data_IF_160976538402
#
_entry.id   IF_160976538402
#
_cell.length_a   1.000
_cell.length_b   1.000
_cell.length_c   1.000
_cell.angle_alpha   90.00
_cell.angle_beta   90.00
_cell.angle_gamma   90.00
#
_symmetry.space_group_name_H-M   'P 1'
#
loop_
_entity.id
_entity.type
_entity.pdbx_description
1 polymer ?
#
# COMPACT_ATOMS: atom_id res chain seq x y z
N UNK A 1 -1.14 33.32 17.85
CA UNK A 1 -1.08 33.55 16.12
C UNK A 1 -0.66 31.65 15.01
N UNK A 2 -2.11 31.72 14.77
CA UNK A 2 -2.05 30.47 14.04
C UNK A 2 -1.15 29.76 13.14
N UNK A 3 -0.42 28.89 13.42
CA UNK A 3 0.91 28.46 12.62
C UNK A 3 0.72 27.86 11.01
N UNK A 4 1.40 27.96 10.26
CA UNK A 4 1.14 27.67 8.56
C UNK A 4 1.03 26.10 8.86
N UNK A 5 1.15 25.27 9.71
CA UNK A 5 0.61 24.18 9.91
C UNK A 5 -0.28 23.80 10.17
N UNK A 6 -1.30 24.42 10.48
CA UNK A 6 -2.46 24.84 11.01
C UNK A 6 -3.72 24.34 9.72
N UNK A 7 -4.42 23.60 9.86
CA UNK A 7 -5.44 22.89 9.23
C UNK A 7 -6.02 24.57 8.31
N UNK A 8 -6.38 25.24 8.73
CA UNK A 8 -7.50 25.99 8.34
C UNK A 8 -6.76 27.04 7.39
N UNK A 9 -4.93 27.20 7.83
CA UNK A 9 -4.55 27.60 6.65
C UNK A 9 -4.12 26.84 5.57
N UNK A 10 -4.28 25.96 5.49
CA UNK A 10 -4.14 24.95 4.34
C UNK A 10 -5.77 24.88 3.50
N UNK A 11 -6.97 25.54 3.75
CA UNK A 11 -7.61 25.89 3.05
C UNK A 11 -7.27 26.41 1.42
N UNK A 12 -8.07 25.85 0.49
CA UNK A 12 -7.65 26.20 -0.34
C UNK A 12 -8.38 27.42 -0.59
N UNK A 13 -7.84 28.99 -1.83
CA UNK A 13 -8.78 30.21 -2.16
C UNK A 13 -9.91 29.72 -3.35
N UNK A 14 -10.12 30.79 -3.26
CA UNK A 14 -11.63 30.80 -4.54
C UNK A 14 -10.63 30.20 -5.62
N UNK A 15 -11.17 29.36 -6.44
CA UNK A 15 -10.57 29.24 -7.91
C UNK A 15 -9.14 28.14 -7.93
N UNK A 16 -8.83 27.77 -6.28
CA UNK A 16 -7.49 26.80 -6.43
C UNK A 16 -7.85 25.78 -7.64
N UNK A 17 -6.69 25.07 -8.60
CA UNK A 17 -6.82 24.26 -9.04
C UNK A 17 -6.16 22.94 -8.60
N UNK A 18 -7.58 22.36 -8.16
CA UNK A 18 -7.68 21.10 -8.03
C UNK A 18 -6.69 19.64 -8.24
N UNK A 19 -6.23 20.06 -9.56
CA UNK A 19 -5.01 18.91 -10.18
C UNK A 19 -3.50 19.30 -9.89
N UNK A 20 -3.36 20.40 -9.32
CA UNK A 20 -2.12 20.93 -8.11
C UNK A 20 -1.78 19.79 -7.30
N UNK A 21 -3.26 19.04 -6.76
CA UNK A 21 -2.82 18.07 -5.46
C UNK A 21 -2.32 16.60 -4.97
N UNK A 22 -2.78 16.29 -7.05
CA UNK A 22 -1.91 14.85 -7.38
C UNK A 22 -0.28 14.98 -7.09
N UNK A 23 0.62 15.76 -8.04
CA UNK A 23 1.54 16.23 -7.51
C UNK A 23 2.61 16.01 -6.41
N UNK A 24 2.09 17.48 -5.73
CA UNK A 24 1.96 17.53 -4.50
C UNK A 24 1.99 15.99 -3.51
N UNK A 25 0.97 15.50 -3.92
CA UNK A 25 0.90 13.86 -3.15
C UNK A 25 1.64 12.66 -3.56
N UNK A 26 1.98 12.83 -4.85
CA UNK A 26 3.30 11.98 -5.58
C UNK A 26 4.80 12.34 -4.79
N UNK A 27 5.03 13.45 -4.55
CA UNK A 27 6.06 13.97 -4.28
C UNK A 27 6.58 13.40 -2.65
N UNK A 28 5.30 12.67 -2.00
CA UNK A 28 5.32 12.82 -0.89
C UNK A 28 5.46 10.97 -0.39
N UNK A 29 4.48 10.20 -1.75
CA UNK A 29 4.35 9.05 -1.68
C UNK A 29 5.50 8.67 -2.88
N UNK A 30 6.36 9.10 -3.38
CA UNK A 30 7.57 8.60 -4.10
C UNK A 30 8.84 8.33 -3.11
N UNK A 31 8.44 9.23 -2.05
CA UNK A 31 9.79 9.33 -1.00
C UNK A 31 9.65 8.33 0.29
N UNK A 32 8.44 8.37 0.63
CA UNK A 32 7.85 6.91 0.89
C UNK A 32 7.96 6.41 1.00
N UNK A 33 7.79 5.63 -0.64
CA UNK A 33 7.53 4.45 -1.20
C UNK A 33 9.54 3.75 -1.71
N UNK A 34 10.31 4.87 -1.33
CA UNK A 34 11.91 4.03 -1.20
C UNK A 34 11.34 2.38 -0.04
N UNK A 35 11.02 2.68 0.83
CA UNK A 35 10.75 1.71 1.54
C UNK A 35 10.79 0.08 0.73
N UNK A 36 10.21 -0.16 -0.44
CA UNK A 36 10.55 -0.74 -1.25
C UNK A 36 11.77 -1.08 -2.21
N UNK A 37 12.96 -0.62 -1.77
CA UNK A 37 14.02 -0.55 -2.07
C UNK A 37 14.90 -0.74 -1.08
N UNK A 38 14.18 -1.17 -0.22
CA UNK A 38 15.50 -1.47 1.18
C UNK A 38 16.58 -2.47 0.87
N UNK A 39 15.37 -3.80 0.00
CA UNK A 39 16.25 -4.72 -0.44
C UNK A 39 17.54 -4.16 -1.23
N UNK A 40 17.86 -3.53 -2.05
CA UNK A 40 19.07 -3.05 -2.36
C UNK A 40 20.25 -2.50 -0.75
N UNK A 41 19.83 -2.25 0.12
CA UNK A 41 20.81 -2.04 1.37
C UNK A 41 20.49 -3.68 1.85
N UNK A 42 20.29 -4.24 1.64
CA UNK A 42 19.93 -5.61 2.52
C UNK A 42 21.34 -6.54 2.31
N UNK A 43 22.14 -6.52 1.25
CA UNK A 43 23.60 -7.32 0.98
C UNK A 43 24.42 -5.93 2.02
N UNK A 44 24.80 -5.29 1.24
CA UNK A 44 25.58 -4.60 1.96
C UNK A 44 25.39 -4.33 3.57
N UNK A 45 23.98 -4.49 4.38
CA UNK A 45 24.41 -4.64 5.55
C UNK A 45 24.11 -6.02 6.36
N UNK A 46 24.23 -6.92 5.51
CA UNK A 46 24.57 -8.01 6.18
C UNK A 46 26.12 -8.35 6.01
N UNK A 47 26.94 -8.07 5.17
CA UNK A 47 28.12 -8.05 5.51
C UNK A 47 28.70 -6.77 6.42
N UNK A 48 28.41 -5.70 6.32
CA UNK A 48 28.79 -4.79 7.34
C UNK A 48 28.36 -4.89 8.93
N UNK A 49 27.60 -6.11 9.11
CA UNK A 49 26.86 -6.48 10.48
C UNK A 49 27.70 -7.48 10.66
N UNK A 50 27.55 -8.43 10.13
CA UNK A 50 28.50 -9.81 10.31
C UNK A 50 26.87 -10.59 10.55
N UNK A 51 25.76 -10.32 9.99
CA UNK A 51 24.98 -10.55 10.11
C UNK A 51 23.97 -11.29 9.29
N UNK A 52 22.67 -12.24 10.02
CA UNK A 52 22.21 -13.01 8.87
C UNK A 52 20.95 -12.24 7.99
N UNK A 53 20.61 -12.83 6.93
CA UNK A 53 19.46 -11.71 5.97
C UNK A 53 18.21 -11.63 6.99
N UNK A 54 17.91 -12.92 7.29
CA UNK A 54 16.66 -12.87 8.29
C UNK A 54 16.50 -11.44 9.38
N UNK A 55 18.06 -11.15 10.21
CA UNK A 55 18.25 -10.58 11.01
C UNK A 55 17.95 -9.09 10.34
N UNK A 56 18.57 -8.65 9.20
CA UNK A 56 18.49 -7.25 8.35
C UNK A 56 16.89 -7.46 7.91
N UNK A 57 16.48 -8.22 7.45
CA UNK A 57 14.92 -8.15 6.86
C UNK A 57 13.96 -8.01 8.09
N UNK A 58 14.39 -8.11 9.04
CA UNK A 58 13.36 -7.55 10.53
C UNK A 58 13.32 -6.19 9.99
N UNK A 59 14.26 -5.19 9.93
CA UNK A 59 14.34 -4.07 9.37
C UNK A 59 12.54 -3.72 8.93
N UNK A 60 12.44 -4.17 7.57
CA UNK A 60 11.51 -3.87 6.62
C UNK A 60 10.40 -4.37 7.59
N UNK A 61 10.30 -5.30 8.19
CA UNK A 61 8.89 -6.13 8.81
C UNK A 61 8.54 -5.13 10.00
N UNK A 62 8.90 -4.77 10.67
CA UNK A 62 9.22 -3.38 11.67
C UNK A 62 8.51 -2.06 10.84
N UNK A 63 9.45 -1.85 10.13
CA UNK A 63 8.86 -0.57 8.93
C UNK A 63 7.26 -0.75 8.87
N UNK A 64 6.82 -2.04 8.07
CA UNK A 64 5.60 -2.34 7.37
C UNK A 64 4.64 -2.47 8.81
N UNK A 65 4.92 -2.79 9.66
CA UNK A 65 3.96 -3.09 11.10
C UNK A 65 4.04 -1.83 11.73
N UNK A 66 4.81 -0.96 11.90
CA UNK A 66 4.65 0.32 12.38
C UNK A 66 3.91 1.19 11.27
N UNK A 67 4.40 1.15 9.94
CA UNK A 67 3.03 1.72 8.85
C UNK A 67 1.71 1.68 9.16
N UNK A 68 1.34 0.23 9.34
CA UNK A 68 0.26 0.01 9.47
C UNK A 68 -0.63 0.54 11.05
N UNK A 69 0.01 0.27 11.99
CA UNK A 69 -0.33 1.14 13.70
C UNK A 69 -0.14 2.52 13.79
N UNK A 70 0.88 3.08 12.75
CA UNK A 70 1.03 4.56 13.03
C UNK A 70 -0.42 5.32 12.26
N UNK A 71 -0.84 4.58 11.02
CA UNK A 71 -1.54 4.75 10.28
C UNK A 71 -3.28 4.71 10.85
N UNK A 72 -3.33 3.44 11.42
CA UNK A 72 -4.41 2.95 12.38
C UNK A 72 -4.56 4.16 13.44
N UNK A 73 -3.76 4.55 14.47
CA UNK A 73 -3.97 5.33 15.62
C UNK A 73 -3.87 6.85 15.11
N UNK A 74 -2.56 7.01 14.25
CA UNK A 74 -2.71 8.70 13.59
C UNK A 74 -3.82 8.86 12.59
N UNK A 75 -4.78 8.25 12.08
CA UNK A 75 -5.48 8.31 10.79
C UNK A 75 -6.88 9.31 11.47
N UNK A 76 -7.14 9.61 12.85
CA UNK A 76 -8.30 10.48 13.17
C UNK A 76 -7.45 11.96 13.41
N UNK A 77 -5.67 11.69 14.00
CA UNK A 77 -4.90 12.93 14.34
C UNK A 77 -5.21 13.80 12.96
N UNK A 78 -4.75 13.06 12.27
CA UNK A 78 -4.40 13.18 10.24
C UNK A 78 -5.64 14.23 9.94
N UNK A 79 -6.95 13.59 10.49
CA UNK A 79 -8.24 14.52 9.77
C UNK A 79 -8.32 15.86 10.66
N UNK A 80 -8.07 15.67 11.80
CA UNK A 80 -8.14 16.90 12.86
C UNK A 80 -7.40 18.17 12.54
N UNK A 81 -6.12 17.67 12.60
CA UNK A 81 -4.90 18.52 11.67
C UNK A 81 -4.39 19.17 10.95
N UNK A 82 -5.08 18.37 9.55
CA UNK A 82 -4.80 18.71 8.27
C UNK A 82 -3.87 18.08 7.51
N UNK A 83 -3.85 18.26 6.33
CA UNK A 83 -2.58 17.36 5.25
C UNK A 83 -1.11 17.71 5.67
N UNK A 84 -1.09 18.78 5.51
CA UNK A 84 0.32 19.47 5.48
C UNK A 84 1.07 19.57 6.66
N UNK A 85 0.44 19.26 8.04
CA UNK A 85 0.99 19.38 9.34
C UNK A 85 1.38 17.86 8.78
N UNK A 86 0.35 17.16 8.63
CA UNK A 86 0.88 15.46 8.57
C UNK A 86 1.82 15.26 7.82
N UNK A 87 1.84 15.65 6.71
CA UNK A 87 3.48 15.20 5.67
C UNK A 87 4.73 15.97 6.30
N UNK A 88 4.29 16.68 7.03
CA UNK A 88 5.42 17.37 7.75
C UNK A 88 6.15 16.19 8.89
N UNK A 89 5.30 15.98 10.07
CA UNK A 89 5.38 15.40 10.78
C UNK A 89 6.02 13.51 10.31
N UNK A 90 5.29 12.90 8.98
CA UNK A 90 5.92 12.43 8.04
C UNK A 90 7.10 12.36 7.61
N UNK A 91 7.88 13.65 7.15
CA UNK A 91 8.75 13.65 6.61
C UNK A 91 9.89 13.98 7.93
N UNK A 92 9.49 14.37 8.86
CA UNK A 92 10.39 14.33 10.18
C UNK A 92 10.86 13.00 10.77
N UNK A 93 9.42 12.24 10.62
CA UNK A 93 9.74 10.52 11.10
C UNK A 93 10.67 9.99 10.11
N UNK A 94 10.04 10.31 8.85
CA UNK A 94 11.16 9.38 8.04
C UNK A 94 13.10 9.73 7.95
N UNK A 95 12.53 11.14 7.84
CA UNK A 95 14.44 11.56 7.52
C UNK A 95 14.90 11.15 8.90
N UNK A 96 14.38 11.42 10.05
CA UNK A 96 14.71 10.91 11.35
C UNK A 96 15.34 9.41 11.48
N UNK A 97 14.56 8.70 10.64
CA UNK A 97 14.70 7.13 10.15
C UNK A 97 15.84 7.06 9.80
N UNK A 98 16.20 7.64 8.62
CA UNK A 98 17.25 7.81 8.03
C UNK A 98 18.84 7.98 8.81
N UNK A 99 18.75 9.30 9.65
CA UNK A 99 19.50 9.60 10.44
C UNK A 99 19.96 8.90 11.35
N UNK A 100 18.89 8.42 11.96
CA UNK A 100 19.29 6.80 13.09
C UNK A 100 20.18 6.16 12.64
N UNK A 101 19.53 5.63 11.63
CA UNK A 101 19.94 4.33 10.88
C UNK A 101 21.70 4.40 10.45
N UNK A 102 21.97 5.81 9.85
CA UNK A 102 23.01 5.74 9.52
C UNK A 102 24.10 6.08 10.44
N UNK A 103 23.91 6.72 11.54
CA UNK A 103 24.28 6.46 12.56
C UNK A 103 24.29 5.22 13.35
N UNK A 104 23.45 4.46 12.96
CA UNK A 104 23.60 3.22 13.35
C UNK A 104 24.87 1.99 12.88
N UNK A 105 24.31 2.07 11.44
CA UNK A 105 25.69 1.91 10.60
C UNK A 105 26.92 2.12 10.94
N UNK A 106 27.50 3.79 11.10
CA UNK A 106 28.35 4.30 11.13
C UNK A 106 29.40 4.17 12.68
N UNK A 107 28.27 3.68 13.85
CA UNK A 107 28.98 3.05 14.99
C UNK A 107 28.45 1.14 15.60
N UNK A 108 28.87 1.37 13.70
CA UNK A 108 28.27 -0.52 14.17
C UNK A 108 27.44 -1.40 14.57
N UNK A 109 25.82 -0.56 15.21
CA UNK A 109 24.85 -1.14 15.88
C UNK A 109 23.78 -1.23 15.07
N UNK A 110 23.50 -2.08 15.10
CA UNK A 110 22.23 -3.08 14.24
C UNK A 110 20.80 -2.59 14.75
N UNK A 111 20.73 -2.46 16.48
CA UNK A 111 19.78 -2.02 16.58
C UNK A 111 19.09 -0.77 16.55
N UNK A 112 20.02 0.51 16.53
CA UNK A 112 19.72 1.85 16.09
C UNK A 112 18.98 1.66 14.58
N UNK A 113 19.22 0.77 13.62
CA UNK A 113 18.75 0.41 12.12
C UNK A 113 17.87 0.22 12.54
N UNK A 114 16.78 -1.03 13.58
CA UNK A 114 15.95 -1.60 13.89
C UNK A 114 14.98 -0.33 14.09
N UNK A 115 15.50 0.47 15.12
CA UNK A 115 15.05 2.17 15.65
C UNK A 115 14.66 2.92 14.86
N UNK A 116 15.65 3.27 13.86
CA UNK A 116 15.49 4.74 12.87
C UNK A 116 14.95 4.18 11.70
N UNK A 117 14.67 3.35 10.78
CA UNK A 117 14.38 3.14 9.81
C UNK A 117 13.17 1.94 9.99
N UNK A 118 13.04 0.78 11.07
CA UNK A 118 12.06 0.41 11.65
C UNK A 118 10.89 0.99 12.24
N UNK A 119 11.21 1.48 13.24
CA UNK A 119 10.10 2.11 14.08
C UNK A 119 9.91 3.49 13.80
N UNK A 120 10.75 4.58 13.72
CA UNK A 120 10.80 5.91 13.77
C UNK A 120 10.61 6.18 12.01
N UNK A 121 11.32 5.79 10.97
CA UNK A 121 10.63 5.65 9.59
C UNK A 121 9.44 5.14 9.44
N UNK A 122 8.93 3.80 9.78
CA UNK A 122 7.82 3.12 9.85
C UNK A 122 6.12 4.26 10.14
N UNK A 123 6.79 4.60 11.70
CA UNK A 123 5.51 5.71 11.79
C UNK A 123 5.69 6.84 11.06
N UNK A 124 6.33 7.46 10.26
CA UNK A 124 6.80 8.27 9.29
C UNK A 124 5.85 8.09 7.35
N UNK A 125 6.01 6.69 7.51
CA UNK A 125 5.17 5.47 6.55
C UNK A 125 3.92 6.04 6.93
N UNK A 126 3.16 5.33 7.95
CA UNK A 126 1.65 5.47 7.60
C UNK A 126 1.46 6.23 7.94
N UNK A 127 1.81 7.91 8.45
CA UNK A 127 1.57 8.82 8.45
C UNK A 127 1.62 9.63 7.27
N UNK A 128 2.03 9.53 6.14
CA UNK A 128 2.78 10.11 5.20
C UNK A 128 1.60 8.88 4.33
N UNK A 129 1.49 7.71 4.11
CA UNK A 129 0.73 6.88 3.16
C UNK A 129 -0.96 7.36 3.50
N UNK A 130 -1.68 7.82 4.47
CA UNK A 130 -2.79 7.80 4.25
C UNK A 130 -3.57 9.39 4.13
N UNK A 131 -2.34 10.45 4.82
CA UNK A 131 -2.48 11.96 4.50
C UNK A 131 -2.77 12.42 2.61
N UNK A 132 -2.10 11.77 2.09
CA UNK A 132 -2.19 12.49 0.74
C UNK A 132 -3.75 11.67 0.33
N UNK A 133 -4.08 10.59 0.86
CA UNK A 133 -5.26 9.43 0.31
C UNK A 133 -6.44 10.10 0.62
N UNK A 134 -6.90 10.48 1.84
CA UNK A 134 -7.80 11.57 2.54
C UNK A 134 -7.78 12.95 2.17
N UNK A 135 -6.54 13.45 1.12
CA UNK A 135 -6.63 14.32 0.84
C UNK A 135 -7.44 14.91 -0.43
N UNK A 136 -6.98 13.79 -1.39
CA UNK A 136 -7.25 13.55 -2.49
C UNK A 136 -8.93 13.31 -3.05
N UNK A 137 -9.16 11.90 -1.88
CA UNK A 137 -10.86 11.94 -1.74
C UNK A 137 -11.76 12.85 -1.73
N UNK A 138 -11.28 14.00 -1.11
CA UNK A 138 -11.66 15.05 -1.18
C UNK A 138 -11.93 15.99 -1.91
N UNK A 139 -11.02 16.20 -2.83
CA UNK A 139 -11.04 16.95 -3.72
C UNK A 139 -11.40 16.69 -5.24
N UNK A 140 -11.61 15.21 -5.33
CA UNK A 140 -11.93 14.10 -6.07
C UNK A 140 -13.12 13.39 -6.15
N UNK A 141 -14.95 13.76 -5.23
CA UNK A 141 -15.69 13.15 -5.05
C UNK A 141 -16.32 12.59 -6.23
N UNK A 142 -16.13 13.38 -7.46
CA UNK A 142 -16.93 12.82 -8.79
C UNK A 142 -15.84 11.31 -9.10
N UNK A 143 -14.75 11.29 -8.74
CA UNK A 143 -13.73 10.34 -9.31
C UNK A 143 -12.95 9.72 -8.62
N UNK A 144 -13.44 9.19 -7.34
CA UNK A 144 -12.43 8.67 -5.63
C UNK A 144 -11.50 7.67 -6.25
N UNK A 145 -11.99 6.80 -7.38
CA UNK A 145 -10.64 5.75 -7.92
C UNK A 145 -9.68 6.39 -8.34
N UNK A 146 -10.45 7.21 -9.27
CA UNK A 146 -8.64 7.74 -9.99
C UNK A 146 -7.88 8.54 -9.17
N UNK A 147 -8.46 9.72 -7.93
CA UNK A 147 -7.55 10.34 -6.78
C UNK A 147 -7.44 9.37 -6.01
N UNK A 148 -7.62 8.35 -5.68
CA UNK A 148 -6.37 7.25 -5.16
C UNK A 148 -5.56 6.65 -5.86
N UNK A 149 -5.77 6.14 -7.21
CA UNK A 149 -4.71 5.80 -7.55
C UNK A 149 -3.59 6.78 -8.02
N UNK A 150 -4.20 8.33 -8.49
CA UNK A 150 -3.05 8.75 -8.88
C UNK A 150 -2.18 9.14 -7.35
N UNK A 151 -2.61 9.70 -6.26
CA UNK A 151 -2.31 9.38 -4.53
C UNK A 151 -1.24 8.55 -4.76
N UNK A 152 -1.27 6.86 -4.77
CA UNK A 152 -0.73 6.26 -3.89
C UNK A 152 0.05 5.72 -4.83
N UNK A 153 -0.18 5.83 -6.23
CA UNK A 153 0.83 4.89 -7.25
C UNK A 153 1.95 5.54 -7.35
N UNK A 154 2.78 6.84 -6.81
CA UNK A 154 3.82 6.98 -6.02
C UNK A 154 4.56 6.34 -5.17
N UNK A 155 3.92 5.57 -4.50
CA UNK A 155 4.37 4.70 -3.19
C UNK A 155 4.82 3.20 -3.75
N UNK A 156 4.10 2.97 -5.18
CA UNK A 156 4.34 1.85 -6.19
C UNK A 156 5.32 1.70 -6.36
N UNK A 157 5.44 3.08 -7.12
CA UNK A 157 6.73 3.40 -8.06
C UNK A 157 7.94 4.53 -7.39
N UNK A 158 8.27 4.50 -6.39
CA UNK A 158 9.05 4.43 -5.37
C UNK A 158 10.40 4.20 -5.52
N UNK A 159 10.47 2.92 -5.14
CA UNK A 159 11.63 1.77 -5.52
C UNK A 159 11.62 1.35 -7.09
N UNK A 160 11.48 1.76 -8.16
CA UNK A 160 11.39 2.17 -9.79
C UNK A 160 12.26 3.24 -9.47
N UNK A 161 12.42 4.26 -8.60
CA UNK A 161 13.29 5.63 -8.66
C UNK A 161 14.37 5.25 -7.97
N UNK A 162 13.65 4.99 -6.37
CA UNK A 162 14.80 4.68 -5.71
C UNK A 162 15.99 3.45 -5.60
N UNK A 163 15.77 2.76 -5.59
CA UNK A 163 16.67 1.50 -5.88
C UNK A 163 17.79 1.58 -7.05
N UNK A 164 17.57 2.24 -8.12
CA UNK A 164 18.88 2.73 -8.87
C UNK A 164 19.53 3.60 -8.33
N UNK A 165 18.64 4.95 -7.71
CA UNK A 165 19.70 5.65 -7.26
C UNK A 165 20.85 5.63 -6.12
N UNK A 166 19.99 4.58 -5.08
CA UNK A 166 20.34 3.60 -4.06
C UNK A 166 21.87 3.30 -4.53
N UNK A 167 21.44 2.40 -5.80
CA UNK A 167 22.94 1.72 -6.07
C UNK A 167 24.19 2.32 -6.54
N UNK A 168 23.37 3.36 -7.51
CA UNK A 168 24.04 4.69 -7.92
C UNK A 168 25.10 5.17 -6.81
N UNK A 169 24.47 5.46 -5.75
CA UNK A 169 25.11 6.30 -4.48
C UNK A 169 26.18 5.37 -3.92
N UNK A 170 25.83 4.11 -3.41
CA UNK A 170 26.54 3.38 -2.45
C UNK A 170 27.52 2.66 -3.84
N UNK A 171 27.92 2.90 -5.03
CA UNK A 171 28.85 2.49 -6.09
C UNK A 171 29.36 3.91 -6.11
N UNK A 172 29.10 5.55 -6.10
CA UNK A 172 30.01 6.25 -5.95
C UNK A 172 30.22 7.02 -4.50
N UNK A 173 29.76 6.35 -3.17
CA UNK A 173 30.29 6.70 -2.10
C UNK A 173 31.70 5.46 -1.76
N UNK A 174 31.69 4.81 -2.05
CA UNK A 174 33.04 3.61 -1.76
C UNK A 174 33.09 2.56 -2.61
N UNK A 175 33.98 1.95 -2.61
CA UNK A 175 34.46 0.59 -3.27
C UNK A 175 33.72 -0.30 -2.95
N UNK A 176 33.96 -0.19 -1.63
CA UNK A 176 33.41 -1.54 -1.02
C UNK A 176 31.12 -0.70 -0.47
N UNK A 177 30.38 -1.49 -1.13
CA UNK A 177 29.21 -1.19 -0.88
C UNK A 177 28.82 -0.98 0.74
N UNK A 178 29.23 -2.22 1.31
CA UNK A 178 29.10 -1.65 3.00
C UNK A 178 29.61 -0.30 3.39
N UNK A 179 30.71 -0.01 2.88
CA UNK A 179 31.52 1.59 4.17
C UNK A 179 30.62 2.60 2.89
N UNK A 180 29.38 2.39 1.98
CA UNK A 180 28.83 3.87 1.33
C UNK A 180 27.32 3.64 1.92
N UNK A 181 27.00 2.53 2.78
CA UNK A 181 25.73 2.93 3.65
C UNK A 181 25.34 3.98 3.84
N UNK A 182 26.45 4.44 4.81
CA UNK A 182 25.80 5.81 5.95
C UNK A 182 25.48 6.62 5.06
N UNK A 183 26.22 7.28 4.17
CA UNK A 183 26.67 8.37 3.51
C UNK A 183 25.61 8.20 2.48
N UNK A 184 24.93 7.26 1.58
CA UNK A 184 24.13 6.77 0.84
C UNK A 184 22.69 7.30 1.59
N UNK A 185 22.65 6.83 3.07
CA UNK A 185 21.64 6.86 3.88
C UNK A 185 21.15 8.82 4.03
N UNK A 186 22.14 9.01 4.10
CA UNK A 186 22.58 10.58 4.57
C UNK A 186 22.24 11.68 3.35
N UNK A 187 22.21 11.47 2.03
CA UNK A 187 22.05 11.62 0.66
C UNK A 187 20.88 11.40 0.92
N UNK A 188 20.04 10.14 0.60
CA UNK A 188 18.60 10.17 0.55
C UNK A 188 17.87 10.93 1.58
N UNK A 189 18.04 11.16 2.86
CA UNK A 189 17.27 11.85 3.62
C UNK A 189 17.48 13.28 3.30
N UNK A 190 18.50 13.70 2.66
CA UNK A 190 18.36 15.35 1.73
C UNK A 190 17.27 15.27 0.80
N UNK A 191 17.22 14.35 0.20
CA UNK A 191 16.53 14.24 -1.00
C UNK A 191 15.38 14.76 -0.26
N UNK A 192 14.86 13.76 0.46
CA UNK A 192 13.50 13.45 0.79
C UNK A 192 13.09 14.52 1.51
N UNK A 193 13.75 15.74 2.49
CA UNK A 193 14.02 16.80 2.95
C UNK A 193 12.84 17.64 2.20
N UNK A 194 13.84 17.75 0.61
CA UNK A 194 13.25 18.38 -0.29
C UNK A 194 11.76 18.27 -0.42
N UNK A 195 12.16 17.03 -1.56
CA UNK A 195 10.89 16.71 -1.73
C UNK A 195 9.65 16.86 -1.04
N UNK A 196 9.86 16.17 -0.14
CA UNK A 196 8.60 15.94 0.99
C UNK A 196 7.94 17.71 1.42
N UNK A 197 8.98 18.09 1.82
CA UNK A 197 8.80 19.79 2.05
C UNK A 197 8.09 20.62 0.51
N UNK A 198 8.16 20.13 -0.30
CA UNK A 198 7.69 20.26 -1.81
C UNK A 198 6.61 20.22 -1.51
N UNK A 199 6.04 18.74 -0.96
CA UNK A 199 4.83 18.51 -1.45
C UNK A 199 3.78 18.60 -0.23
N UNK A 200 4.46 18.74 1.00
CA UNK A 200 3.86 19.79 2.42
C UNK A 200 3.10 21.35 1.96
N UNK A 201 4.45 22.25 1.24
CA UNK A 201 3.94 22.92 0.89
C UNK A 201 2.86 23.31 -0.01
N UNK A 202 2.42 22.68 -1.57
CA UNK A 202 2.02 22.59 -2.37
C UNK A 202 0.41 22.02 -1.75
N UNK A 203 0.09 21.40 -0.84
CA UNK A 203 -1.14 20.38 -0.90
C UNK A 203 -2.09 21.30 -0.37
N UNK A 204 -3.21 21.41 -0.32
CA UNK A 204 -4.44 22.43 0.10
C UNK A 204 -5.33 21.20 0.24
N UNK A 205 -6.64 21.89 1.31
CA UNK A 205 -7.85 21.01 1.33
C UNK A 205 -9.00 21.90 0.30
N UNK A 206 -10.18 21.19 0.39
CA UNK A 206 -11.71 22.26 -0.34
C UNK A 206 -11.77 22.59 0.49
N UNK A 207 -12.44 23.95 0.25
CA UNK A 207 -13.10 24.53 1.63
C UNK A 207 -14.65 23.28 1.72
N UNK A 208 -15.22 23.35 3.05
CA UNK A 208 -16.14 22.87 3.08
C UNK A 208 -17.73 22.88 2.07
N UNK A 209 -17.69 23.68 1.60
CA UNK A 209 -18.97 23.66 0.70
C UNK A 209 -18.17 23.66 -0.90
N UNK A 210 -16.78 23.51 -0.53
CA UNK A 210 -16.64 23.20 -2.35
C UNK A 210 -16.94 22.32 -3.40
N UNK A 211 -17.64 22.17 -4.55
CA UNK A 211 -17.66 20.84 -5.38
C UNK A 211 -17.37 20.84 -6.30
N UNK A 212 -16.58 19.98 -7.07
CA UNK A 212 -16.84 20.31 -8.66
C UNK A 212 -17.39 20.98 -9.11
N UNK A 213 -17.49 21.25 -10.29
CA UNK A 213 -17.91 22.09 -11.48
C UNK A 213 -18.74 21.15 -12.45
N UNK A 214 -20.14 21.23 -11.96
CA UNK A 214 -21.04 20.05 -13.13
C UNK A 214 -20.92 18.90 -12.01
N UNK A 215 -20.90 19.14 -10.57
CA UNK A 215 -21.13 17.93 -9.80
C UNK A 215 -22.10 18.75 -8.29
N UNK A 216 -23.33 18.20 -8.35
CA UNK A 216 -24.32 18.52 -7.22
C UNK A 216 -24.64 17.31 -6.58
N UNK A 217 -24.68 17.23 -5.46
CA UNK A 217 -24.65 16.30 -3.87
C UNK A 217 -26.01 15.77 -4.57
N UNK A 218 -27.10 15.88 -5.44
CA UNK A 218 -27.84 14.35 -5.50
C UNK A 218 -27.37 13.96 -7.36
N UNK A 219 -26.68 14.44 -7.90
CA UNK A 219 -25.51 13.92 -8.35
C UNK A 219 -24.68 12.80 -7.75
N UNK A 220 -24.21 12.95 -6.81
CA UNK A 220 -23.47 11.75 -6.07
C UNK A 220 -24.12 11.01 -5.25
N UNK A 221 -25.70 11.22 -4.79
CA UNK A 221 -26.62 10.44 -4.46
C UNK A 221 -26.99 9.39 -5.56
N UNK A 222 -26.99 9.65 -6.98
CA UNK A 222 -27.62 8.98 -7.95
C UNK A 222 -26.61 8.70 -8.46
N UNK A 223 -25.37 8.52 -8.57
CA UNK A 223 -23.86 7.91 -9.04
C UNK A 223 -23.97 6.87 -7.82
N UNK A 224 -23.86 7.19 -7.02
CA UNK A 224 -23.61 5.99 -5.35
C UNK A 224 -24.94 4.75 -5.90
N UNK A 225 -26.34 5.47 -6.31
CA UNK A 225 -26.75 4.48 -6.07
C UNK A 225 -27.36 3.84 -7.82
N UNK A 226 -26.60 4.17 -8.67
CA UNK A 226 -26.33 3.43 -10.06
C UNK A 226 -24.81 2.59 -10.08
N UNK A 227 -24.13 2.57 -8.51
CA UNK A 227 -23.08 1.67 -8.66
C UNK A 227 -23.29 0.18 -8.76
N UNK A 228 -22.99 -0.58 -9.85
CA UNK A 228 -23.30 -2.30 -9.46
C UNK A 228 -22.82 -2.56 -8.11
N UNK A 229 -23.63 -3.42 -7.80
CA UNK A 229 -23.00 -4.41 -6.15
C UNK A 229 -23.04 -4.17 -5.11
N UNK A 230 -23.61 -2.43 -4.97
CA UNK A 230 -24.65 -1.66 -3.71
C UNK A 230 -26.02 -1.77 -3.63
N UNK A 231 -26.14 -2.11 -2.53
CA UNK A 231 -27.54 -1.53 -2.58
C UNK A 231 -28.20 -0.39 -2.50
N UNK A 232 -29.15 0.14 -2.63
CA UNK A 232 -29.86 1.11 -2.66
C UNK A 232 -29.88 1.81 -1.18
N UNK A 233 -29.09 3.10 -0.64
CA UNK A 233 -29.19 3.67 0.68
C UNK A 233 -28.71 4.22 0.79
N UNK A 234 -28.78 5.64 1.53
CA UNK A 234 -28.12 6.98 1.84
C UNK A 234 -26.64 6.33 2.49
N UNK A 235 -25.10 6.64 2.34
CA UNK A 235 -24.83 6.53 2.68
C UNK A 235 -24.83 7.37 3.79
N UNK A 236 -24.86 7.21 5.34
CA UNK A 236 -24.50 7.81 6.48
C UNK A 236 -22.72 7.67 6.65
N UNK A 237 -22.73 8.99 7.22
CA UNK A 237 -21.31 9.50 7.72
C UNK A 237 -20.99 8.43 8.81
N UNK A 238 -19.99 7.76 9.01
CA UNK A 238 -19.79 6.65 9.98
C UNK A 238 -18.68 7.19 10.62
N UNK A 239 -18.25 7.55 11.87
CA UNK A 239 -17.26 8.08 12.76
C UNK A 239 -16.45 6.39 12.31
N UNK A 240 -14.77 6.41 12.47
CA UNK A 240 -14.15 5.37 12.71
C UNK A 240 -14.20 4.30 13.66
N UNK A 241 -14.47 4.97 15.00
CA UNK A 241 -14.91 4.02 16.00
C UNK A 241 -16.22 3.37 15.75
N UNK A 242 -17.54 3.78 14.87
CA UNK A 242 -18.56 3.01 14.26
C UNK A 242 -17.83 2.22 13.30
N UNK A 243 -17.42 2.61 12.65
CA UNK A 243 -17.14 1.42 11.23
C UNK A 243 -16.22 0.00 11.83
N UNK A 244 -15.46 0.19 12.56
CA UNK A 244 -14.84 -1.16 13.59
C UNK A 244 -15.30 -2.30 13.81
N UNK A 245 -17.28 -1.59 14.39
CA UNK A 245 -17.94 -2.27 15.00
C UNK A 245 -18.61 -3.30 13.83
N UNK A 246 -18.88 -2.60 12.51
CA UNK A 246 -19.45 -3.64 11.51
C UNK A 246 -18.71 -4.86 11.00
N UNK A 247 -19.38 -5.64 10.51
CA UNK A 247 -19.06 -6.81 9.66
C UNK A 247 -18.19 -6.50 8.38
N UNK A 248 -18.87 -5.27 7.79
CA UNK A 248 -18.40 -4.79 6.49
C UNK A 248 -17.10 -4.33 6.85
N UNK A 249 -16.28 -3.75 7.74
CA UNK A 249 -15.09 -3.15 8.11
C UNK A 249 -14.39 -4.82 7.87
N UNK A 250 -14.50 -5.46 8.72
CA UNK A 250 -13.98 -6.55 8.58
C UNK A 250 -13.69 -7.74 7.76
N UNK A 251 -14.88 -7.53 7.12
CA UNK A 251 -14.50 -8.26 5.37
C UNK A 251 -13.98 -7.33 4.64
N UNK A 252 -14.36 -6.03 4.27
CA UNK A 252 -12.94 -5.23 3.83
C UNK A 252 -11.45 -5.90 4.37
N UNK A 253 -11.20 -5.39 5.62
CA UNK A 253 -10.10 -5.54 6.08
C UNK A 253 -9.36 -7.04 6.32
N UNK A 254 -10.14 -8.51 5.63
CA UNK A 254 -10.19 -9.50 5.09
C UNK A 254 -9.73 -9.59 3.71
N UNK A 255 -10.27 -8.98 3.00
CA UNK A 255 -10.61 -8.68 1.79
C UNK A 255 -8.73 -8.03 1.32
N UNK A 256 -8.15 -6.91 1.93
CA UNK A 256 -7.47 -7.02 1.78
C UNK A 256 -6.08 -7.40 2.17
N UNK A 257 -6.10 -8.11 3.34
CA UNK A 257 -5.15 -8.78 4.30
C UNK A 257 -4.85 -10.19 3.16
N UNK A 258 -5.93 -10.60 2.19
CA UNK A 258 -5.59 -11.77 1.25
C UNK A 258 -5.42 -11.17 0.33
N UNK A 259 -5.49 -9.91 -0.46
CA UNK A 259 -4.95 -9.63 -1.36
C UNK A 259 -3.60 -9.16 -1.32
N UNK A 260 -3.35 -8.37 -0.29
CA UNK A 260 -1.98 -8.03 0.04
C UNK A 260 -0.60 -9.10 0.89
N UNK A 261 -1.26 -10.16 1.36
CA UNK A 261 -0.53 -11.85 1.62
C UNK A 261 -0.18 -12.17 0.66
N UNK A 262 -0.98 -12.41 -0.61
CA UNK A 262 -0.61 -12.89 -1.59
C UNK A 262 0.18 -12.16 -2.12
N UNK A 263 0.36 -10.83 -2.88
CA UNK A 263 1.61 -9.96 -3.28
C UNK A 263 2.17 -9.75 -2.82
N UNK A 264 2.51 -9.84 -1.72
CA UNK A 264 3.85 -9.48 -0.53
C UNK A 264 4.99 -11.13 -0.72
N UNK A 265 3.92 -11.84 -1.24
CA UNK A 265 4.43 -12.93 -0.73
C UNK A 265 5.55 -13.30 -2.30
N UNK A 266 5.18 -12.62 -3.48
CA UNK A 266 5.72 -12.94 -4.48
C UNK A 266 7.04 -11.89 -4.78
N UNK A 267 6.49 -10.19 -3.88
CA UNK A 267 7.70 -9.64 -4.24
C UNK A 267 8.83 -9.42 -2.99
N UNK A 268 8.43 -9.89 -2.08
CA UNK A 268 9.92 -10.14 -1.56
C UNK A 268 10.83 -11.35 -1.84
N UNK A 269 10.11 -12.23 -2.11
CA UNK A 269 11.28 -13.30 -3.20
C UNK A 269 10.89 -12.94 -4.16
N UNK A 270 10.78 -12.57 -5.12
CA UNK A 270 10.95 -12.00 -6.44
C UNK A 270 12.34 -12.36 -7.29
N UNK A 271 13.19 -11.75 -6.67
CA UNK A 271 14.51 -11.70 -7.31
C UNK A 271 15.27 -13.54 -7.18
N UNK A 272 15.40 -14.33 -5.75
CA UNK A 272 15.43 -15.53 -5.70
C UNK A 272 14.53 -16.54 -6.70
N UNK A 273 13.15 -16.08 -6.32
CA UNK A 273 12.32 -17.30 -6.97
C UNK A 273 12.47 -16.84 -8.64
N UNK A 274 12.97 -16.33 -8.82
CA UNK A 274 12.98 -15.81 -10.35
C UNK A 274 14.50 -17.22 -10.64
N UNK A 275 15.68 -16.85 -9.55
CA UNK A 275 16.18 -18.11 -10.30
C UNK A 275 16.06 -19.02 -9.71
N UNK A 276 15.44 -19.32 -8.87
CA UNK A 276 15.61 -20.79 -8.36
C UNK A 276 14.53 -21.40 -9.62
N UNK A 277 13.51 -20.71 -10.01
CA UNK A 277 12.55 -20.88 -11.53
C UNK A 277 13.36 -21.70 -12.50
N UNK A 278 14.57 -21.10 -12.94
CA UNK A 278 15.41 -20.59 -14.38
C UNK A 278 16.67 -20.37 -13.62
N UNK A 279 17.23 -21.65 -13.90
CA UNK A 279 19.13 -21.18 -13.52
C UNK A 279 19.46 -20.55 -14.38
N UNK A 280 19.10 -20.09 -16.08
CA UNK A 280 19.77 -19.55 -16.75
C UNK A 280 19.46 -17.71 -16.47
N UNK A 281 18.45 -17.02 -15.37
CA UNK A 281 18.36 -16.12 -15.06
C UNK A 281 19.49 -15.43 -14.18
N UNK A 282 20.38 -14.21 -14.71
CA UNK A 282 21.21 -13.82 -13.92
C UNK A 282 20.77 -13.24 -12.57
N UNK A 283 21.40 -12.55 -12.20
CA UNK A 283 21.05 -11.51 -11.10
C UNK A 283 20.62 -10.45 -11.38
N UNK A 284 21.10 -9.78 -12.56
CA UNK A 284 21.01 -8.63 -13.37
C UNK A 284 19.18 -8.45 -14.00
N UNK A 285 18.99 -9.66 -14.43
CA UNK A 285 17.67 -10.12 -14.97
C UNK A 285 16.96 -10.40 -14.13
N UNK A 286 17.05 -10.36 -12.82
CA UNK A 286 16.44 -10.97 -11.44
C UNK A 286 15.96 -9.45 -11.14
N UNK A 287 16.85 -8.61 -11.17
CA UNK A 287 16.80 -7.00 -10.75
C UNK A 287 15.84 -6.47 -11.31
N UNK A 288 15.97 -6.63 -12.80
CA UNK A 288 15.34 -5.96 -13.97
C UNK A 288 13.43 -6.72 -13.61
N UNK A 289 13.46 -7.66 -13.37
CA UNK A 289 12.15 -8.59 -13.29
C UNK A 289 11.89 -7.71 -11.90
N UNK A 290 12.47 -7.74 -10.62
CA UNK A 290 11.92 -6.56 -9.75
C UNK A 290 11.55 -5.50 -9.80
N UNK A 291 12.18 -4.57 -10.85
CA UNK A 291 11.84 -3.53 -10.93
C UNK A 291 10.95 -3.39 -12.21
N UNK A 292 10.51 -4.25 -13.42
CA UNK A 292 8.88 -4.54 -13.86
C UNK A 292 7.81 -4.74 -13.23
N UNK A 293 8.39 -5.63 -11.88
CA UNK A 293 6.95 -6.00 -10.79
C UNK A 293 6.53 -4.51 -10.25
N UNK A 294 7.71 -3.79 -9.75
CA UNK A 294 7.31 -2.35 -9.43
C UNK A 294 6.39 -1.45 -10.51
N UNK A 295 7.06 -1.21 -11.65
CA UNK A 295 5.84 -0.84 -13.10
C UNK A 295 4.77 -1.40 -12.47
N UNK A 296 4.61 -2.60 -12.46
CA UNK A 296 3.35 -3.36 -12.98
C UNK A 296 2.16 -2.91 -11.32
N UNK A 297 3.14 -3.24 -10.05
CA UNK A 297 2.27 -2.14 -8.93
C UNK A 297 1.80 -1.02 -8.95
N UNK A 298 3.19 0.06 -9.63
CA UNK A 298 2.58 1.27 -9.96
C UNK A 298 1.39 2.04 -10.79
N UNK A 299 1.47 0.93 -12.18
CA UNK A 299 0.42 0.97 -13.03
C UNK A 299 -0.74 0.38 -12.60
N UNK A 300 -1.02 -0.80 -11.77
CA UNK A 300 -2.05 -1.52 -11.59
C UNK A 300 -2.88 -0.41 -10.55
N UNK A 301 -1.91 0.16 -9.17
CA UNK A 301 -2.60 1.34 -8.74
C UNK A 301 -3.32 2.27 -9.70
N UNK A 302 -3.26 2.89 -10.53
CA UNK A 302 -3.52 3.64 -11.41
C UNK A 302 -4.51 3.06 -12.37
N UNK A 303 -4.59 2.33 -13.00
CA UNK A 303 -5.27 1.60 -13.76
C UNK A 303 -6.48 0.97 -12.90
N UNK A 304 -6.21 -0.09 -12.64
CA UNK A 304 -7.57 -0.72 -11.77
C UNK A 304 -8.38 0.36 -10.76
N UNK A 305 -7.80 1.35 -10.32
CA UNK A 305 -8.49 1.92 -9.13
C UNK A 305 -9.40 2.88 -10.22
N UNK A 306 -8.96 3.43 -11.36
CA UNK A 306 -9.42 4.19 -11.99
C UNK A 306 -10.85 3.15 -12.67
N UNK A 307 -10.29 2.49 -13.11
CA UNK A 307 -11.57 1.10 -13.78
C UNK A 307 -12.69 1.14 -12.79
N UNK A 308 -12.50 0.88 -11.19
CA UNK A 308 -13.29 0.86 -10.29
C UNK A 308 -14.21 1.81 -10.13
N UNK A 309 -14.17 3.25 -11.27
CA UNK A 309 -14.51 4.26 -10.91
C UNK A 309 -15.68 3.66 -12.12
N UNK A 310 -15.77 3.33 -12.79
CA UNK A 310 -16.98 2.69 -13.89
C UNK A 310 -17.54 1.27 -13.81
N UNK A 311 -16.44 0.40 -14.03
CA UNK A 311 -17.16 -1.17 -12.98
C UNK A 311 -17.89 -1.42 -11.79
N UNK A 312 -17.18 -0.66 -10.53
CA UNK A 312 -17.68 -0.87 -9.19
C UNK A 312 -16.63 -1.14 -7.98
N UNK A 313 -16.35 -0.92 -7.43
CA UNK A 313 -15.33 -1.81 -6.32
C UNK A 313 -15.42 -3.02 -6.24
N UNK A 314 -16.62 -3.98 -5.82
CA UNK A 314 -16.76 -5.46 -5.80
C UNK A 314 -16.78 -6.03 -6.74
N UNK A 315 -16.87 -6.22 -7.88
CA UNK A 315 -16.51 -6.46 -9.03
C UNK A 315 -15.30 -6.67 -9.69
N UNK A 316 -14.43 -5.67 -9.72
CA UNK A 316 -12.97 -4.71 -9.55
C UNK A 316 -12.48 -5.84 -8.32
N UNK A 317 -12.30 -6.09 -7.17
CA UNK A 317 -12.16 -6.91 -6.11
C UNK A 317 -12.09 -8.15 -6.38
N UNK A 318 -13.24 -8.78 -7.00
CA UNK A 318 -13.88 -9.99 -7.36
C UNK A 318 -13.05 -10.68 -8.65
N UNK A 319 -12.27 -9.43 -9.53
CA UNK A 319 -11.23 -9.87 -10.52
C UNK A 319 -9.96 -10.27 -9.92
N UNK A 320 -9.52 -9.09 -8.84
CA UNK A 320 -8.38 -9.60 -8.11
C UNK A 320 -8.19 -10.72 -7.47
N UNK A 321 -9.17 -10.93 -6.62
CA UNK A 321 -9.02 -12.63 -5.42
C UNK A 321 -9.48 -13.51 -6.11
N UNK A 322 -10.44 -13.64 -8.00
CA UNK A 322 -10.68 -14.82 -8.26
C UNK A 322 -10.06 -14.86 -9.34
N UNK A 323 -9.30 -13.98 -10.46
CA UNK A 323 -8.23 -14.54 -11.17
C UNK A 323 -7.33 -14.26 -10.43
N UNK A 324 -7.06 -13.80 -9.34
CA UNK A 324 -5.55 -14.07 -9.25
C UNK A 324 -5.74 -15.37 -8.53
N UNK A 325 -6.35 -15.93 -8.02
CA UNK A 325 -6.65 -17.28 -7.20
C UNK A 325 -6.26 -18.26 -8.74
N UNK A 326 -6.80 -18.00 -9.78
CA UNK A 326 -6.69 -18.58 -11.19
C UNK A 326 -5.18 -18.56 -11.69
N UNK A 327 -4.47 -17.66 -11.33
CA UNK A 327 -3.12 -17.21 -11.77
C UNK A 327 -2.14 -18.14 -10.40
N UNK A 328 -2.55 -18.14 -9.74
CA UNK A 328 -1.65 -18.94 -8.71
C UNK A 328 -1.64 -20.20 -8.67
N UNK A 329 -2.89 -20.60 -9.31
CA UNK A 329 -3.21 -22.05 -9.24
C UNK A 329 -2.18 -22.19 -11.02
N UNK A 330 -2.29 -21.43 -11.66
CA UNK A 330 -1.58 -21.75 -12.93
C UNK A 330 -0.09 -21.64 -12.84
N UNK A 331 0.50 -20.58 -11.65
CA UNK A 331 2.40 -20.62 -11.46
C UNK A 331 2.64 -22.36 -10.80
N UNK A 332 1.67 -22.24 -9.76
CA UNK A 332 1.56 -24.16 -8.57
C UNK A 332 1.63 -25.09 -9.99
N UNK A 333 0.69 -25.16 -11.20
CA UNK A 333 1.23 -25.93 -11.89
C UNK A 333 1.64 -26.12 -12.99
N UNK A 334 1.96 -24.99 -13.38
CA UNK A 334 3.02 -24.88 -14.83
C UNK A 334 4.73 -24.70 -14.83
N UNK A 335 4.66 -25.04 -13.42
CA UNK A 335 6.60 -25.37 -12.83
C UNK A 335 7.53 -24.50 -13.35
N UNK A 336 8.33 -24.93 -14.48
CA UNK A 336 9.51 -24.44 -15.77
C UNK A 336 8.87 -24.16 -16.70
N UNK A 337 7.67 -23.78 -17.20
CA UNK A 337 6.94 -23.89 -18.65
C UNK A 337 7.28 -23.09 -19.52
N UNK A 338 8.10 -21.68 -19.08
CA UNK A 338 8.92 -20.48 -19.76
C UNK A 338 8.90 -19.38 -18.61
N UNK A 339 10.26 -18.61 -18.59
CA UNK A 339 10.02 -17.59 -18.18
C UNK A 339 9.33 -16.23 -18.48
N UNK A 340 8.66 -16.29 -19.97
CA UNK A 340 8.02 -15.51 -20.18
C UNK A 340 6.60 -15.59 -19.68
N UNK A 341 5.95 -16.60 -19.03
CA UNK A 341 4.53 -17.07 -18.79
C UNK A 341 4.62 -16.63 -17.03
N UNK A 342 6.06 -17.02 -16.61
CA UNK A 342 6.09 -16.88 -15.14
C UNK A 342 6.03 -15.09 -15.07
N UNK A 343 6.83 -14.33 -15.90
CA UNK A 343 7.09 -13.30 -15.39
C UNK A 343 5.52 -12.53 -15.70
N UNK A 344 5.01 -12.49 -16.93
CA UNK A 344 3.73 -12.21 -17.20
C UNK A 344 2.27 -12.20 -16.10
N UNK A 345 2.56 -13.88 -15.70
CA UNK A 345 1.60 -14.09 -14.51
C UNK A 345 1.93 -13.39 -13.37
N UNK A 346 3.25 -13.29 -12.70
CA UNK A 346 3.83 -12.59 -11.59
C UNK A 346 3.34 -10.85 -11.93
N UNK A 347 3.50 -10.17 -13.08
CA UNK A 347 2.93 -8.62 -12.87
C UNK A 347 1.21 -8.83 -13.25
N UNK A 348 0.94 -10.00 -13.58
CA UNK A 348 -0.58 -9.40 -13.61
C UNK A 348 -0.86 -9.63 -11.92
N UNK A 349 -0.69 -10.66 -11.12
CA UNK A 349 -0.83 -10.56 -9.76
C UNK A 349 -0.48 -9.11 -9.10
N UNK A 350 0.76 -8.57 -9.24
CA UNK A 350 1.26 -7.59 -9.01
C UNK A 350 0.80 -6.27 -9.19
N UNK A 351 -0.11 -6.27 -10.11
CA UNK A 351 -0.79 -5.35 -11.09
C UNK A 351 -1.87 -5.45 -9.89
N UNK A 352 -2.55 -6.52 -9.46
CA UNK A 352 -3.72 -6.80 -8.42
C UNK A 352 -3.45 -6.02 -7.24
N UNK A 353 -2.13 -6.55 -6.95
CA UNK A 353 -1.94 -6.13 -5.43
C UNK A 353 -1.65 -4.48 -5.50
N UNK A 354 -1.05 -3.84 -6.70
CA UNK A 354 -1.44 -2.33 -6.42
C UNK A 354 -2.66 -1.76 -6.43
N UNK A 355 -3.53 -2.29 -7.61
CA UNK A 355 -4.70 -2.37 -7.28
C UNK A 355 -5.74 -2.67 -6.53
N UNK A 356 -5.38 -3.23 -5.77
CA UNK A 356 -6.56 -3.56 -4.31
C UNK A 356 -6.08 -2.27 -3.45
N UNK A 357 -4.88 -1.93 -3.08
CA UNK A 357 -4.12 -0.90 -2.51
C UNK A 357 -5.08 0.21 -2.60
N UNK A 358 -5.19 0.74 -4.07
CA UNK A 358 -5.44 1.97 -4.48
C UNK A 358 -7.10 2.14 -4.40
N UNK A 359 -7.75 0.81 -4.74
CA UNK A 359 -9.07 0.95 -4.55
C UNK A 359 -9.89 0.53 -3.39
N UNK A 360 -9.21 0.28 -2.34
CA UNK A 360 -10.01 0.17 -0.92
C UNK A 360 -10.36 1.70 -0.72
N UNK A 361 -9.50 2.74 -0.56
CA UNK A 361 -10.17 4.02 0.36
C UNK A 361 -11.19 4.08 -0.85
N UNK A 362 -11.26 4.03 -1.67
CA UNK A 362 -13.00 4.59 -2.52
C UNK A 362 -13.86 3.45 -1.85
N UNK A 363 -13.18 2.42 -2.04
CA UNK A 363 -14.36 1.65 -1.40
C UNK A 363 -14.94 1.83 0.00
N UNK A 364 -14.25 2.16 0.62
CA UNK A 364 -14.62 2.53 2.28
C UNK A 364 -15.20 3.55 2.08
N UNK A 365 -14.54 4.55 1.21
CA UNK A 365 -16.15 5.94 1.17
C UNK A 365 -17.30 5.33 0.40
N UNK A 366 -17.54 4.54 -0.29
CA UNK A 366 -18.54 3.94 -0.78
C UNK A 366 -19.75 3.36 0.43
N UNK A 367 -18.87 3.30 1.22
CA UNK A 367 -19.61 2.26 2.10
C UNK A 367 -19.96 3.06 3.33
N UNK A 368 -18.82 3.61 4.10
CA UNK A 368 -18.76 4.63 5.35
C UNK A 368 -19.23 6.63 5.12
N UNK A 369 -19.50 6.67 4.29
CA UNK A 369 -19.24 8.40 3.79
C UNK A 369 -17.18 8.68 3.29
N UNK A 370 -17.45 9.95 3.68
CA UNK A 370 -16.46 10.59 3.21
C UNK A 370 -15.83 11.64 4.54
N UNK A 371 -16.24 11.90 5.67
CA UNK A 371 -15.99 12.49 6.33
C UNK A 371 -14.27 12.17 7.33
N UNK A 372 -14.68 10.34 7.24
CA UNK A 372 -13.82 10.12 8.47
C UNK A 372 -13.00 8.60 7.61
N UNK A 373 -12.99 8.90 5.68
CA UNK A 373 -12.54 8.28 5.30
C UNK A 373 -10.96 8.09 5.50
N UNK A 374 -10.10 8.66 6.15
CA UNK A 374 -8.69 8.48 6.28
C UNK A 374 -8.85 8.04 7.79
N UNK A 375 -9.06 7.74 8.46
CA UNK A 375 -8.89 7.25 9.82
C UNK A 375 -9.62 5.90 9.80
N UNK A 376 -10.64 5.78 8.81
CA UNK A 376 -11.09 3.89 8.77
C UNK A 376 -10.64 3.28 7.73
N UNK A 377 -9.69 4.25 6.53
CA UNK A 377 -8.55 3.66 6.07
C UNK A 377 -7.63 2.85 7.03
N UNK A 378 -6.76 4.47 7.50
CA UNK A 378 -5.86 3.39 8.38
C UNK A 378 -5.77 2.58 9.83
N UNK A 379 -6.87 2.47 10.27
CA UNK A 379 -7.57 1.46 10.68
C UNK A 379 -7.47 0.50 9.93
N UNK A 380 -8.02 0.05 8.87
CA UNK A 380 -8.15 -0.65 8.32
C UNK A 380 -6.41 -1.64 7.88
N UNK A 381 -5.25 -0.34 6.99
CA UNK A 381 -4.09 -0.53 6.65
C UNK A 381 -3.26 -1.61 8.01
N UNK A 382 -3.61 -1.82 8.98
CA UNK A 382 -3.55 -3.28 10.19
C UNK A 382 -3.57 -4.54 9.22
N UNK A 383 -4.49 -4.67 8.51
CA UNK A 383 -4.32 -5.56 7.22
C UNK A 383 -3.29 -5.55 6.36
N UNK A 384 -2.28 -4.60 6.41
CA UNK A 384 -1.54 -4.95 5.75
C UNK A 384 -0.20 -4.93 6.27
N UNK A 385 -0.10 -4.69 7.54
CA UNK A 385 0.75 -5.05 8.78
C UNK A 385 0.93 -6.74 8.98
N UNK A 386 -0.60 -6.94 9.07
CA UNK A 386 -0.54 -8.46 9.55
C UNK A 386 -0.37 -9.15 8.17
N UNK A 387 -0.46 -8.92 6.95
CA UNK A 387 0.03 -9.62 5.68
C UNK A 387 1.60 -9.37 5.68
N UNK A 388 1.88 -8.16 6.24
CA UNK A 388 3.97 -8.22 5.43
C UNK A 388 4.14 -8.87 6.65
N UNK A 389 3.69 -9.53 7.46
CA UNK A 389 4.19 -11.00 8.25
C UNK A 389 3.55 -12.05 7.56
N UNK A 390 2.85 -12.11 7.54
CA UNK A 390 2.26 -13.69 7.03
C UNK A 390 2.36 -14.38 5.97
N UNK A 391 2.77 -12.82 4.43
CA UNK A 391 2.96 -13.45 3.85
C UNK A 391 4.40 -14.19 3.27
N UNK A 392 5.28 -12.90 3.94
CA UNK A 392 6.97 -13.79 3.80
C UNK A 392 6.75 -14.91 4.54
N UNK A 393 6.15 -15.24 5.91
CA UNK A 393 6.39 -16.34 6.51
C UNK A 393 5.87 -17.45 5.91
N UNK A 394 5.09 -17.53 5.31
CA UNK A 394 4.39 -18.56 4.44
C UNK A 394 5.27 -18.91 3.01
N UNK A 395 5.98 -18.01 2.23
CA UNK A 395 6.67 -18.67 1.58
C UNK A 395 7.82 -18.74 1.71
N UNK A 396 8.89 -17.66 2.63
CA UNK A 396 10.34 -18.85 3.44
C UNK A 396 9.83 -20.17 4.05
N UNK A 397 9.32 -20.44 5.22
CA UNK A 397 9.41 -21.47 5.75
C UNK A 397 8.79 -22.31 4.91
N UNK A 398 7.89 -22.28 3.93
CA UNK A 398 7.14 -23.84 2.64
C UNK A 398 8.65 -23.72 2.22
N UNK A 399 9.64 -22.66 1.35
CA UNK A 399 10.90 -23.09 0.44
C UNK A 399 11.76 -23.91 1.50
N UNK A 400 11.52 -22.95 3.09
CA UNK A 400 13.14 -23.77 3.63
C UNK A 400 12.86 -25.61 4.22
N UNK A 401 11.23 -25.50 4.01
CA UNK A 401 11.14 -27.28 4.52
C UNK A 401 11.02 -27.89 2.97
N UNK A 402 10.60 -27.38 1.81
CA UNK A 402 10.94 -28.06 0.69
C UNK A 402 12.33 -28.13 0.15
N UNK A 403 13.41 -27.46 0.69
CA UNK A 403 14.56 -27.35 0.32
C UNK A 403 15.04 -28.55 1.65
N UNK A 404 14.77 -28.51 2.53
CA UNK A 404 15.21 -29.81 3.75
C UNK A 404 14.71 -31.17 3.35
N UNK A 405 13.46 -30.80 2.50
CA UNK A 405 13.17 -32.56 2.03
C UNK A 405 13.72 -32.64 0.54
N UNK A 406 15.01 -32.05 0.10
CA UNK A 406 15.71 -32.20 -1.58
C UNK A 406 14.63 -32.05 -2.27
N UNK A 407 14.16 -31.20 -2.17
CA UNK A 407 13.18 -30.05 -3.25
C UNK A 407 14.08 -29.12 -3.92
N UNK A 408 14.00 -28.76 -5.11
CA UNK A 408 14.65 -27.43 -5.75
C UNK A 408 13.62 -26.91 -6.53
N UNK A 409 14.26 -25.87 -7.52
CA UNK A 409 13.55 -24.88 -8.75
C UNK A 409 12.18 -24.55 -8.38
N UNK A 410 11.10 -24.84 -8.95
CA UNK A 410 9.89 -24.14 -9.28
C UNK A 410 9.29 -25.11 -7.60
N UNK A 411 9.59 -26.34 -7.59
CA UNK A 411 8.78 -27.41 -6.16
C UNK A 411 9.09 -26.85 -5.01
N UNK A 412 10.12 -25.87 -5.17
CA UNK A 412 10.25 -24.83 -3.56
C UNK A 412 8.80 -24.05 -3.20
N UNK A 413 8.27 -23.44 -3.65
CA UNK A 413 6.98 -22.63 -4.25
C UNK A 413 5.37 -23.14 -4.62
N UNK A 414 5.34 -24.51 -4.95
CA UNK A 414 4.52 -25.20 -5.65
C UNK A 414 3.30 -25.03 -4.20
N UNK A 415 3.65 -25.47 -3.31
CA UNK A 415 2.91 -25.58 -1.33
C UNK A 415 2.75 -24.22 -1.23
N UNK A 416 3.59 -23.11 -1.42
CA UNK A 416 3.14 -21.65 -1.15
C UNK A 416 2.10 -20.94 -2.38
N UNK A 417 2.01 -21.31 -3.43
CA UNK A 417 1.04 -21.03 -4.39
C UNK A 417 -0.23 -20.91 -4.17
N UNK A 418 -0.49 -22.67 -3.91
CA UNK A 418 -1.46 -23.69 -4.09
C UNK A 418 -2.10 -22.54 -2.37
N UNK A 419 -1.50 -22.56 -1.08
CA UNK A 419 -1.58 -21.88 -0.09
C UNK A 419 -2.17 -20.30 -0.41
N UNK A 420 -1.77 -19.54 -1.48
CA UNK A 420 -2.16 -18.18 -2.20
C UNK A 420 -3.33 -18.62 -2.41
N UNK A 421 -3.52 -19.54 -3.10
CA UNK A 421 -4.75 -19.99 -3.78
C UNK A 421 -6.06 -19.71 -2.92
N UNK A 422 -5.69 -20.61 -1.48
CA UNK A 422 -7.13 -20.68 -0.58
C UNK A 422 -7.06 -19.41 -0.03
N UNK A 423 -6.06 -18.81 0.06
CA UNK A 423 -6.07 -17.28 0.83
C UNK A 423 -6.63 -16.28 -0.06
N UNK A 424 -6.63 -16.30 -1.46
CA UNK A 424 -7.46 -15.18 -2.30
C UNK A 424 -8.75 -15.86 -2.62
N UNK A 425 -9.05 -17.23 -2.00
CA UNK A 425 -10.49 -17.81 -2.11
C UNK A 425 -11.35 -17.41 -0.77
N UNK A 426 -10.51 -17.18 0.46
CA UNK A 426 -11.14 -16.94 1.64
C UNK A 426 -11.38 -15.11 1.51
N UNK A 427 -10.53 -14.37 0.64
CA UNK A 427 -10.80 -13.28 0.22
C UNK A 427 -11.95 -12.69 -0.26
N UNK A 428 -11.73 -13.43 -1.46
CA UNK A 428 -12.92 -13.48 -2.31
C UNK A 428 -14.52 -14.13 -2.15
N UNK A 429 -14.97 -15.08 -1.19
CA UNK A 429 -15.89 -15.41 -0.61
C UNK A 429 -16.19 -13.84 0.38
N UNK A 430 -15.35 -13.39 1.44
CA UNK A 430 -15.47 -11.99 2.02
C UNK A 430 -16.16 -10.92 1.04
N UNK A 431 -15.38 -11.02 -0.32
CA UNK A 431 -15.97 -9.85 -0.61
C UNK A 431 -17.39 -10.09 -1.29
N UNK A 432 -17.66 -11.61 -1.60
CA UNK A 432 -19.16 -11.65 -2.16
C UNK A 432 -20.25 -11.40 -0.84
N UNK A 433 -19.58 -11.50 0.36
CA UNK A 433 -20.31 -11.02 1.48
C UNK A 433 -20.98 -9.82 1.88
N UNK A 434 -20.03 -8.98 1.51
CA UNK A 434 -19.77 -7.18 1.36
C UNK A 434 -21.09 -7.31 0.87
N UNK A 435 -21.94 -6.31 2.35
CA UNK A 435 -23.34 -5.55 1.47
C UNK A 435 -23.19 -4.03 2.23
N UNK A 436 -24.29 -3.09 1.65
CA UNK A 436 -24.13 -1.55 1.80
C UNK A 436 -24.51 -1.76 3.25
N UNK A 437 -24.26 -0.67 4.35
CA UNK A 437 -25.00 -0.19 5.52
C UNK A 437 -26.06 0.38 4.86
N UNK A 438 -27.04 -0.61 5.93
CA UNK A 438 -28.44 -0.01 6.03
C UNK A 438 -29.56 -0.79 4.82
N UNK A 439 -28.72 -1.46 4.33
CA UNK A 439 -29.60 -3.18 3.32
C UNK A 439 -30.08 -3.40 4.30
N UNK A 440 -31.60 -3.34 4.94
CA UNK A 440 -32.68 -3.83 5.41
C UNK A 440 -33.06 -4.90 5.09
N UNK A 441 -34.07 -6.31 5.81
CA UNK A 441 -34.10 -7.74 5.24
C UNK A 441 -35.53 -7.36 4.51
N UNK A 442 -35.10 -7.99 2.79
CA UNK A 442 -36.72 -7.08 2.55
C UNK A 442 -37.74 -7.67 3.36
N UNK A 443 -38.93 -6.05 3.35
CA UNK A 443 -39.86 -6.71 3.83
C UNK A 443 -40.86 -7.38 4.48
N UNK A 444 -40.39 -8.98 4.21
CA UNK A 444 -41.26 -9.96 4.15
C UNK A 444 -41.59 -10.28 5.07
N UNK A 445 -40.79 -9.93 6.33
CA UNK A 445 -41.33 -9.76 7.97
C UNK A 445 -42.60 -9.57 8.26
N UNK A 446 -42.29 -8.03 8.45
CA UNK A 446 -42.95 -7.14 9.06
C UNK A 446 -44.61 -7.18 8.50
N UNK A 447 -45.13 -7.85 8.04
CA UNK A 447 -46.57 -8.12 7.38
C UNK A 447 -46.72 -9.57 8.74
N UNK A 448 -46.32 -10.12 9.06
CA UNK A 448 -46.81 -11.41 9.98
C UNK A 448 -47.06 -10.48 11.81
N UNK A 449 -46.45 -9.12 12.17
CA UNK A 449 -46.62 -8.84 13.34
C UNK A 449 -47.97 -8.29 13.66
N UNK A 450 -48.33 -7.50 12.41
CA UNK A 450 -49.44 -6.41 12.66
C UNK A 450 -51.03 -7.16 12.00
N UNK A 451 -50.88 -8.72 12.23
CA UNK A 451 -52.12 -9.39 11.76
C UNK A 451 -52.27 -10.39 13.09
N UNK A 452 -51.63 -9.99 14.47
CA UNK A 452 -52.14 -11.27 15.64
C UNK A 452 -52.45 -10.65 16.87
#
# INVERSE_FOLDING_TARGET
MSSVLDRERTVAPPGYNRWLVPPAALAVHLSIGEVYAFSVFKGPLVTHFDSSLTAIGVVFSIAIVMLGLSAAFGGTWVERNGPRKAMVVSMACWVTGFLVSSLGVATNQLWLVYLGYGVIGGIGLGIGYISPVSTLIKWFPDRPGLATGLAIMGFGGGALVASPLTSRLLAAYADKPEDAIAPTMLTLAAIYVVLMSLGAWVVRVPAADWTPPGFSSASAVTAAARRPGLGHGAVADVTANQAIRTPQFWLLWTILFCNVTAGIGILEQASPMIQDFFSDVDATEAAGFVGLLSLCNMAGRFVWSTASDRVGRKPIYAVYLGVGALLYLLLALSGTSGVGLFVATACVIISFYGGGFATIPAYLKDLFGGVQVGAIHGRLLTAWSAAGIVGPLVVNRVADHQTAAGKSGSDLYALSFQIMVGILVIGFVANILVRALGAEKPAAEAVSETAA
#
